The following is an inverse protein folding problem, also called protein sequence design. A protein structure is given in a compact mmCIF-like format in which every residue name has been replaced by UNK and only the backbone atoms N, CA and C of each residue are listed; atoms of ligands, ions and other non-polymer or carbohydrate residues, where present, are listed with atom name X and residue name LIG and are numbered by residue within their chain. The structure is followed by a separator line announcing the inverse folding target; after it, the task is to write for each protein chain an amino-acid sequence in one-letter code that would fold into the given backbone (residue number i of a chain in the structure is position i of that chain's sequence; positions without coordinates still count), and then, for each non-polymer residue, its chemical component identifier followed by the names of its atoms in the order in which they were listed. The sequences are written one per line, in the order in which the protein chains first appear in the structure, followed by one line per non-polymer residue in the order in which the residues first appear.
data_IF_885226335175
#
_entry.id   IF_885226335175
#
_cell.length_a   1.000
_cell.length_b   1.000
_cell.length_c   1.000
_cell.angle_alpha   90.00
_cell.angle_beta   90.00
_cell.angle_gamma   90.00
#
_symmetry.space_group_name_H-M   'P 1'
#
loop_
_entity.id
_entity.type
_entity.pdbx_description
1 polymer ?
#
# COMPACT_ATOMS: atom_id res chain seq x y z
N UNK A 1 4.09 1.30 21.94
CA UNK A 1 4.47 2.26 20.64
C UNK A 1 6.49 1.30 20.63
N UNK A 2 6.20 0.23 19.54
CA UNK A 2 7.10 -0.19 19.02
C UNK A 2 8.53 0.28 18.23
N UNK A 3 9.72 0.12 19.18
CA UNK A 3 10.63 0.51 18.22
C UNK A 3 11.04 1.29 16.87
N UNK A 4 10.08 0.74 16.00
CA UNK A 4 10.57 0.18 14.57
C UNK A 4 9.11 1.65 13.99
N UNK A 5 8.58 2.50 14.69
CA UNK A 5 7.48 2.87 14.28
C UNK A 5 8.18 4.78 13.76
N UNK A 6 9.26 4.65 14.64
CA UNK A 6 9.83 6.49 14.47
C UNK A 6 10.19 6.43 12.91
N UNK A 7 11.26 5.18 12.44
CA UNK A 7 12.13 5.73 11.55
C UNK A 7 11.10 5.62 9.95
N UNK A 8 9.48 4.52 10.33
CA UNK A 8 9.12 4.96 9.28
C UNK A 8 8.31 6.11 8.91
N UNK A 9 8.46 7.01 9.33
CA UNK A 9 7.76 8.57 9.53
C UNK A 9 8.87 9.06 9.14
N UNK A 10 9.96 9.12 9.03
CA UNK A 10 10.86 9.77 8.05
C UNK A 10 11.13 9.33 6.26
N UNK A 11 10.09 8.69 6.08
CA UNK A 11 9.49 8.06 4.67
C UNK A 11 8.54 9.21 4.31
N UNK A 12 7.89 9.45 4.71
CA UNK A 12 7.04 10.62 4.70
C UNK A 12 7.10 12.06 4.61
N UNK A 13 6.32 13.05 3.93
CA UNK A 13 6.41 14.30 3.94
C UNK A 13 5.09 14.68 4.72
N UNK A 14 4.31 14.12 4.96
CA UNK A 14 2.93 14.36 5.83
C UNK A 14 3.26 14.20 7.34
N UNK A 15 2.89 14.87 8.22
CA UNK A 15 2.86 14.82 9.54
C UNK A 15 1.90 13.24 10.13
N UNK A 16 1.08 13.26 9.79
CA UNK A 16 -0.19 12.05 10.15
C UNK A 16 0.09 10.67 8.77
N UNK A 17 0.99 9.38 9.78
CA UNK A 17 1.16 8.35 8.77
C UNK A 17 0.46 7.56 9.82
N UNK A 18 -0.34 6.94 9.18
CA UNK A 18 -1.12 5.60 9.81
C UNK A 18 -0.56 4.22 9.14
N UNK A 19 -0.46 2.92 9.70
CA UNK A 19 -0.84 1.83 9.04
C UNK A 19 -1.54 1.19 8.42
N UNK A 20 -1.68 0.69 7.45
CA UNK A 20 -2.69 0.10 6.21
C UNK A 20 -2.33 -1.47 6.65
N UNK A 21 -3.34 -2.77 6.55
CA UNK A 21 -3.27 -4.07 6.40
C UNK A 21 -4.12 -4.12 5.68
N UNK A 22 -3.93 -5.80 4.50
CA UNK A 22 -4.92 -6.34 3.86
C UNK A 22 -5.80 -6.88 5.03
N UNK A 23 -7.15 -7.83 4.12
CA UNK A 23 -7.28 -9.07 5.25
C UNK A 23 -6.16 -10.55 6.26
N UNK A 24 -5.20 -10.10 5.65
CA UNK A 24 -4.30 -10.89 6.63
C UNK A 24 -3.47 -9.92 7.65
N UNK A 25 -3.93 -8.45 7.97
CA UNK A 25 -3.42 -7.89 9.15
C UNK A 25 -2.16 -7.07 8.54
N UNK A 26 -1.28 -7.49 7.28
CA UNK A 26 -0.40 -6.73 6.82
C UNK A 26 -0.36 -6.77 5.28
N UNK A 27 0.96 -5.80 4.77
CA UNK A 27 0.82 -5.54 3.38
C UNK A 27 0.31 -6.48 2.37
N UNK A 28 1.03 -8.00 2.96
CA UNK A 28 0.88 -8.84 1.84
C UNK A 28 -0.17 -9.20 1.20
N UNK A 29 -1.00 -9.05 1.88
CA UNK A 29 -2.68 -9.43 0.83
C UNK A 29 -2.86 -8.20 -0.20
N UNK A 30 -2.33 -6.91 0.06
CA UNK A 30 -2.66 -6.13 -1.40
C UNK A 30 -2.07 -6.31 -2.47
N UNK A 31 -1.16 -7.48 -2.82
CA UNK A 31 -0.47 -8.07 -3.82
C UNK A 31 -1.33 -9.02 -4.82
N UNK A 32 -1.36 -8.91 -5.84
CA UNK A 32 -1.94 -9.68 -6.67
C UNK A 32 -0.85 -10.34 -7.83
N UNK A 33 -0.86 -11.62 -7.33
CA UNK A 33 0.73 -12.20 -7.07
C UNK A 33 0.45 -12.79 -8.54
N UNK A 34 1.78 -12.50 -9.28
CA UNK A 34 1.86 -13.38 -10.64
C UNK A 34 1.94 -14.81 -10.47
N UNK A 35 2.22 -15.66 -9.06
CA UNK A 35 2.85 -16.91 -8.39
C UNK A 35 1.20 -17.57 -7.78
N UNK A 36 0.08 -17.02 -8.24
CA UNK A 36 -1.25 -17.42 -7.76
C UNK A 36 -1.53 -17.98 -8.93
N UNK A 37 -2.46 -19.54 -8.82
CA UNK A 37 -3.17 -20.01 -9.96
C UNK A 37 -4.03 -19.60 -10.26
N UNK A 38 -5.02 -19.26 -11.43
CA UNK A 38 -6.23 -19.24 -11.69
C UNK A 38 -7.26 -19.99 -10.65
N UNK A 39 -8.31 -19.53 -9.71
CA UNK A 39 -9.30 -20.02 -9.07
C UNK A 39 -8.43 -19.93 -7.55
N UNK A 40 -7.74 -19.46 -7.07
CA UNK A 40 -6.88 -19.10 -5.63
C UNK A 40 -7.86 -18.44 -5.37
N UNK A 41 -8.98 -18.97 -4.17
CA UNK A 41 -9.55 -18.42 -3.01
C UNK A 41 -8.80 -16.66 -2.50
N UNK A 42 -6.91 -17.12 -2.51
CA UNK A 42 -6.74 -15.79 -1.60
C UNK A 42 -6.07 -14.76 -3.05
N UNK A 43 -6.91 -15.01 -4.32
CA UNK A 43 -6.71 -13.97 -4.88
C UNK A 43 -8.27 -12.77 -4.85
N UNK A 44 -9.26 -13.46 -4.81
CA UNK A 44 -10.33 -12.98 -4.88
C UNK A 44 -10.31 -12.02 -3.27
N UNK A 45 -9.88 -12.71 -1.87
CA UNK A 45 -9.60 -11.57 -1.02
C UNK A 45 -8.80 -10.83 -1.21
N UNK A 46 -7.52 -10.69 -1.63
CA UNK A 46 -6.22 -9.65 -1.72
C UNK A 46 -7.69 -8.28 -3.00
N UNK A 47 -8.46 -9.01 -4.20
CA UNK A 47 -8.75 -8.18 -4.75
C UNK A 47 -9.82 -7.13 -3.79
N UNK A 48 -10.93 -8.03 -3.08
CA UNK A 48 -11.36 -7.45 -2.50
C UNK A 48 -10.59 -6.02 -1.20
N UNK A 49 -9.88 -6.97 -0.79
CA UNK A 49 -8.97 -5.46 0.22
C UNK A 49 -8.48 -4.79 -0.91
N UNK A 50 -8.09 -4.71 -1.84
CA UNK A 50 -7.64 -3.65 -2.83
C UNK A 50 -8.25 -2.67 -2.94
N UNK A 51 -9.74 -3.58 -3.23
CA UNK A 51 -11.29 -2.71 -3.43
C UNK A 51 -11.55 -1.81 -2.89
N UNK A 52 -11.33 -2.67 -1.48
CA UNK A 52 -11.79 -1.39 0.14
C UNK A 52 -10.86 -0.75 0.22
N UNK A 53 -9.38 -1.01 0.14
CA UNK A 53 -8.47 -0.24 0.32
C UNK A 53 -8.38 1.31 -0.80
N UNK A 54 -8.64 1.05 -2.34
CA UNK A 54 -8.75 1.49 -3.31
C UNK A 54 -10.07 2.96 -2.66
N UNK A 55 -10.86 2.32 -2.47
CA UNK A 55 -12.26 3.12 -1.89
C UNK A 55 -11.61 4.30 -0.82
N UNK A 56 -11.38 3.52 0.01
CA UNK A 56 -11.37 4.29 1.41
C UNK A 56 -9.96 5.32 0.88
N UNK A 57 -9.11 4.98 -0.10
CA UNK A 57 -7.96 6.42 -0.31
C UNK A 57 -8.56 7.20 -1.49
N UNK A 58 -9.38 6.95 -2.21
CA UNK A 58 -10.65 7.32 -3.27
C UNK A 58 -11.13 8.69 -2.16
N UNK A 59 -12.17 8.51 -0.84
CA UNK A 59 -12.64 8.99 -0.20
C UNK A 59 -11.44 10.00 0.46
N UNK A 60 -10.73 9.30 0.83
CA UNK A 60 -9.57 10.68 1.94
C UNK A 60 -8.91 11.63 0.64
N UNK A 61 -8.70 11.14 -0.22
CA UNK A 61 -8.10 11.81 -1.50
C UNK A 61 -8.62 13.63 -1.58
N UNK A 62 -10.70 13.10 -1.82
CA UNK A 62 -11.35 13.97 -1.77
C UNK A 62 -10.81 15.21 -0.43
N UNK A 63 -10.39 14.93 0.83
CA UNK A 63 -10.25 15.61 1.27
C UNK A 63 -8.71 16.62 1.45
N UNK A 64 -8.16 15.68 1.03
CA UNK A 64 -6.14 15.95 1.62
C UNK A 64 -5.65 16.37 0.15
N UNK A 65 -6.02 15.79 -1.07
CA UNK A 65 -5.82 16.27 -2.75
C UNK A 65 -4.59 15.38 -2.31
N UNK A 66 -3.56 14.65 -1.90
CA UNK A 66 -2.61 13.59 -1.64
C UNK A 66 -2.42 13.20 -0.91
N UNK A 67 -1.66 12.00 -0.85
CA UNK A 67 -1.69 10.93 0.09
C UNK A 67 -0.30 10.22 -0.54
N UNK A 68 0.27 9.43 0.57
CA UNK A 68 1.66 8.76 0.62
C UNK A 68 1.81 7.54 0.97
N UNK A 69 2.40 6.16 0.20
CA UNK A 69 1.89 5.18 0.77
C UNK A 69 3.57 4.31 0.22
N UNK A 70 3.82 4.02 1.65
CA UNK A 70 5.29 3.27 1.57
C UNK A 70 4.87 2.31 1.80
N UNK A 71 5.38 0.87 1.37
CA UNK A 71 5.28 -0.65 1.07
C UNK A 71 6.76 -1.15 1.33
N UNK A 72 7.19 -1.76 2.86
CA UNK A 72 8.52 -2.49 2.59
C UNK A 72 8.18 -3.89 3.33
N UNK A 73 9.12 -4.23 3.65
CA UNK A 73 9.34 -5.88 4.43
C UNK A 73 9.54 -5.60 6.11
N UNK A 74 9.13 -6.39 6.63
CA UNK A 74 8.91 -5.91 7.87
C UNK A 74 10.77 -6.24 8.39
N UNK A 75 11.37 -4.73 9.43
CA UNK A 75 13.03 -4.41 9.06
C UNK A 75 13.16 -3.76 8.30
N UNK A 76 12.95 -3.30 7.40
CA UNK A 76 13.13 -2.15 6.58
C UNK A 76 12.52 -0.83 6.21
N UNK A 77 11.70 -0.99 7.95
CA UNK A 77 11.65 0.53 7.70
C UNK A 77 11.91 1.67 7.94
N UNK A 78 13.50 1.68 8.16
CA UNK A 78 14.55 2.73 7.92
C UNK A 78 14.93 2.90 6.79
N UNK A 79 14.67 1.65 5.87
CA UNK A 79 15.47 1.85 4.51
C UNK A 79 14.91 3.24 3.81
N UNK A 80 16.05 3.30 2.37
CA UNK A 80 15.91 4.10 2.06
C UNK A 80 14.66 3.66 0.59
N UNK A 81 13.84 4.64 0.20
CA UNK A 81 13.09 3.83 -1.17
C UNK A 81 13.73 3.97 -2.17
N UNK A 82 13.60 2.50 -3.01
CA UNK A 82 14.09 2.25 -4.07
C UNK A 82 13.44 2.67 -5.29
N UNK A 83 12.01 2.77 -4.91
CA UNK A 83 10.77 2.84 -6.24
C UNK A 83 10.22 3.77 -5.55
N UNK A 84 9.79 5.20 -6.68
CA UNK A 84 8.60 6.22 -6.49
C UNK A 84 7.99 5.91 -7.53
N UNK A 85 6.90 5.73 -7.26
CA UNK A 85 5.25 5.62 -8.30
C UNK A 85 4.37 6.96 -7.84
N UNK A 86 4.02 7.48 -9.16
CA UNK A 86 2.63 8.12 -9.12
C UNK A 86 1.77 7.30 -9.53
N UNK A 87 0.68 7.01 -8.47
CA UNK A 87 -0.68 6.29 -8.45
C UNK A 87 -2.30 7.00 -8.20
N UNK A 88 -3.02 6.57 -9.03
CA UNK A 88 -4.25 6.45 -8.76
C UNK A 88 -5.23 5.30 -7.94
N UNK A 89 -6.27 5.52 -7.10
CA UNK A 89 -6.96 4.96 -6.57
C UNK A 89 -7.61 3.78 -7.16
N UNK A 90 -7.40 4.18 -8.70
CA UNK A 90 -7.74 2.78 -9.48
C UNK A 90 -6.46 2.17 -10.24
N UNK A 91 -5.15 2.55 -9.80
CA UNK A 91 -3.96 1.76 -10.04
C UNK A 91 -4.38 0.27 -9.33
N UNK A 92 -4.66 0.91 -8.08
CA UNK A 92 -4.88 -0.26 -7.32
C UNK A 92 -5.66 -1.55 -7.48
N UNK A 93 -6.58 -1.27 -8.61
CA UNK A 93 -7.86 -2.42 -8.67
C UNK A 93 -7.41 -2.88 -9.99
N UNK A 94 -5.87 -3.00 -10.46
CA UNK A 94 -5.73 -3.46 -12.34
C UNK A 94 -5.40 -4.90 -11.67
N UNK A 95 -5.75 -6.03 -12.60
CA UNK A 95 -5.36 -7.58 -11.90
C UNK A 95 -4.02 -7.60 -12.20
N UNK A 96 -2.92 -6.61 -11.69
CA UNK A 96 -1.68 -7.05 -12.67
C UNK A 96 -0.96 -6.14 -11.39
N UNK A 97 -1.47 -5.75 -10.49
CA UNK A 97 -1.27 -4.60 -9.14
C UNK A 97 -0.31 -5.39 -7.95
N UNK A 98 1.03 -4.99 -8.48
CA UNK A 98 1.60 -4.85 -6.90
C UNK A 98 2.41 -4.01 -6.36
N UNK A 99 2.81 -3.81 -4.85
CA UNK A 99 3.64 -2.69 -4.32
C UNK A 99 4.97 -3.50 -4.60
N UNK A 100 5.97 -2.44 -5.05
CA UNK A 100 7.18 -3.54 -4.92
C UNK A 100 8.21 -2.97 -3.78
N UNK A 101 9.13 -3.42 -3.78
CA UNK A 101 9.74 -3.70 -2.30
C UNK A 101 10.33 -2.48 -2.06
N UNK A 102 10.48 -1.73 -0.87
CA UNK A 102 11.06 0.19 -0.52
C UNK A 102 10.45 0.64 -1.76
N UNK A 103 8.49 0.91 -2.18
CA UNK A 103 8.35 1.92 -2.76
C UNK A 103 7.77 2.67 -1.60
N UNK A 104 7.86 4.11 -2.08
CA UNK A 104 6.98 5.19 -1.81
C UNK A 104 6.28 5.55 -3.41
N UNK A 105 4.97 5.40 -2.90
CA UNK A 105 3.80 5.70 -3.84
C UNK A 105 3.03 7.13 -3.62
N UNK A 106 3.04 8.00 -4.26
CA UNK A 106 2.29 9.10 -4.27
C UNK A 106 0.68 8.96 -4.83
N UNK A 107 0.06 9.71 -4.10
CA UNK A 107 -1.46 9.05 -4.76
C UNK A 107 -2.10 10.06 -5.04
N UNK A 108 -3.18 10.52 -5.93
CA UNK A 108 -3.98 11.85 -6.62
C UNK A 108 -4.77 10.95 -7.14
N UNK A 109 -6.27 11.89 -7.13
CA UNK A 109 -7.18 11.50 -7.98
C UNK A 109 -6.57 11.78 -9.47
#
# INVERSE_FOLDING_TARGET
MGKDEEPVRNQFTKPHVYYAGSHEGCGCGFQLGKDRGPGDPEQARSRDSLGAFSKYLQDALTHVGDLELFACWEGDQAAGVEHRRHLTPMDLRRDDFCFLERELSVLRL
#
